data_IF_724931819776
#
_entry.id   IF_724931819776
#
_cell.length_a   1.000
_cell.length_b   1.000
_cell.length_c   1.000
_cell.angle_alpha   90.00
_cell.angle_beta   90.00
_cell.angle_gamma   90.00
#
_symmetry.space_group_name_H-M   'P 1'
#
loop_
_entity.id
_entity.type
_entity.pdbx_description
1 polymer ?
#
# COMPACT_ATOMS: atom_id res chain seq x y z
N UNK A 1 1.15 -7.98 6.61
CA UNK A 1 2.49 -8.41 5.36
C UNK A 1 2.80 -9.57 5.99
N UNK A 2 3.06 -10.39 4.98
CA UNK A 2 3.35 -11.81 4.69
C UNK A 2 4.35 -11.86 5.92
N UNK A 3 4.96 -12.58 7.00
CA UNK A 3 5.42 -12.65 7.79
C UNK A 3 6.84 -13.30 7.90
N UNK A 4 7.08 -13.65 6.35
CA UNK A 4 8.77 -14.28 6.13
C UNK A 4 9.15 -12.95 4.72
N UNK A 5 8.52 -11.93 5.39
CA UNK A 5 9.45 -10.71 4.33
C UNK A 5 10.08 -10.24 5.81
N UNK A 6 11.33 -9.80 4.86
CA UNK A 6 12.68 -9.09 5.75
C UNK A 6 12.47 -7.69 6.55
N UNK A 7 11.85 -6.63 5.55
CA UNK A 7 11.51 -5.51 5.81
C UNK A 7 10.07 -5.04 5.33
N UNK A 8 9.11 -4.46 6.37
CA UNK A 8 8.29 -4.65 6.63
C UNK A 8 7.48 -2.75 6.03
N UNK A 9 7.33 -2.29 4.28
CA UNK A 9 7.24 -1.04 3.81
C UNK A 9 6.31 -0.44 3.97
N UNK A 10 5.47 -1.55 4.55
CA UNK A 10 4.00 -0.48 5.86
C UNK A 10 4.75 -0.33 7.03
N UNK A 11 5.24 -0.19 7.69
CA UNK A 11 5.28 0.32 9.18
C UNK A 11 4.69 1.46 9.51
N UNK A 12 5.49 2.04 8.32
CA UNK A 12 5.55 3.40 8.25
C UNK A 12 3.67 4.16 8.09
N UNK A 13 2.77 3.19 7.97
CA UNK A 13 0.86 3.29 7.95
C UNK A 13 0.84 3.64 6.71
N UNK A 14 -0.35 3.90 6.37
CA UNK A 14 -1.56 3.59 5.74
C UNK A 14 -0.98 4.93 4.53
N UNK A 15 -1.31 4.46 3.38
CA UNK A 15 -1.64 5.55 1.95
C UNK A 15 -2.84 5.34 1.24
N UNK A 16 -3.29 7.00 1.03
CA UNK A 16 -4.15 7.00 0.86
C UNK A 16 -4.18 8.23 -0.11
N UNK A 17 -4.89 7.76 -1.37
CA UNK A 17 -5.20 8.70 -2.52
C UNK A 17 -6.57 8.25 -3.11
N UNK A 18 -6.49 10.08 -3.69
CA UNK A 18 -8.30 10.07 -4.37
C UNK A 18 -7.58 10.59 -5.57
N UNK A 19 -8.35 9.99 -6.69
CA UNK A 19 -8.09 10.75 -8.04
C UNK A 19 -9.53 10.93 -8.25
N UNK A 20 -9.30 12.25 -9.57
CA UNK A 20 -10.55 12.77 -9.77
C UNK A 20 -10.68 12.48 -11.05
N UNK A 21 -11.84 12.31 -12.14
CA UNK A 21 -11.99 12.50 -13.35
C UNK A 21 -11.00 13.27 -14.07
N UNK A 22 -10.82 14.37 -13.83
CA UNK A 22 -9.88 15.34 -14.63
C UNK A 22 -8.39 14.85 -14.49
N UNK A 23 -8.40 13.63 -14.09
CA UNK A 23 -6.59 13.71 -13.76
C UNK A 23 -5.79 14.21 -12.61
N UNK A 24 -6.47 14.67 -11.57
CA UNK A 24 -5.70 15.15 -10.61
C UNK A 24 -5.85 14.31 -9.63
N UNK A 25 -5.21 14.46 -8.48
CA UNK A 25 -5.36 13.77 -7.49
C UNK A 25 -4.72 14.28 -6.19
N UNK A 26 -5.34 13.65 -4.93
CA UNK A 26 -4.59 14.48 -3.83
C UNK A 26 -4.60 12.94 -2.73
N UNK A 27 -3.14 12.94 -2.37
CA UNK A 27 -3.13 11.97 -1.28
C UNK A 27 -2.95 12.39 0.29
N UNK A 28 -2.29 11.39 1.25
CA UNK A 28 -1.69 11.28 2.33
C UNK A 28 -0.78 10.29 2.86
N UNK A 29 0.09 10.71 3.68
CA UNK A 29 0.46 9.09 4.47
C UNK A 29 1.38 9.70 5.62
N UNK A 30 1.22 9.53 6.83
CA UNK A 30 1.61 9.94 7.93
C UNK A 30 3.07 10.29 7.74
N UNK A 31 3.99 9.24 7.27
CA UNK A 31 5.75 9.65 6.64
C UNK A 31 5.70 10.32 5.20
N UNK A 32 4.99 11.12 4.61
CA UNK A 32 5.29 12.03 3.69
C UNK A 32 4.86 13.58 4.02
N UNK A 33 5.27 14.52 3.40
CA UNK A 33 4.51 15.42 4.01
C UNK A 33 3.96 16.00 5.08
N UNK A 34 4.57 15.22 6.50
CA UNK A 34 4.27 15.46 7.68
C UNK A 34 2.88 15.17 8.10
N UNK A 35 2.24 14.02 7.24
CA UNK A 35 1.05 13.55 7.33
C UNK A 35 -0.42 14.38 7.00
N UNK A 36 0.26 15.67 5.99
CA UNK A 36 -0.52 16.41 5.59
C UNK A 36 -0.85 15.90 3.97
N UNK A 37 -2.11 16.08 3.97
CA UNK A 37 -2.93 16.13 2.53
C UNK A 37 -1.68 16.65 1.15
N UNK A 38 -1.56 15.89 0.06
CA UNK A 38 -0.52 16.67 -0.83
C UNK A 38 -1.29 16.58 -2.17
N UNK A 39 -0.96 17.48 -3.40
CA UNK A 39 -1.29 17.84 -4.47
C UNK A 39 -0.35 17.90 -5.59
N UNK A 40 0.49 18.05 -5.22
CA UNK A 40 1.84 18.16 -5.94
C UNK A 40 2.45 17.15 -6.87
N UNK A 41 2.36 16.49 -8.31
CA UNK A 41 2.76 15.64 -9.08
C UNK A 41 4.08 14.38 -8.01
N UNK A 42 4.99 15.68 -7.59
CA UNK A 42 6.55 14.63 -7.42
C UNK A 42 6.22 14.27 -6.32
N UNK A 43 5.02 14.39 -5.13
CA UNK A 43 4.59 13.96 -3.84
C UNK A 43 3.50 12.85 -4.29
N UNK A 44 2.80 13.27 -5.29
CA UNK A 44 2.14 11.94 -5.45
C UNK A 44 2.88 11.06 -5.97
N UNK A 45 3.82 11.33 -6.71
CA UNK A 45 4.65 9.85 -6.99
C UNK A 45 5.38 8.97 -6.23
N UNK A 46 5.60 9.81 -4.97
CA UNK A 46 6.18 9.38 -4.17
C UNK A 46 5.71 8.32 -3.03
N UNK A 47 3.89 8.88 -2.94
CA UNK A 47 2.96 7.26 -2.41
C UNK A 47 2.57 6.57 -3.28
N UNK A 48 2.60 6.70 -4.70
CA UNK A 48 2.82 6.20 -5.69
C UNK A 48 3.45 4.51 -5.50
N UNK A 49 5.05 5.29 -5.43
CA UNK A 49 6.17 4.37 -5.60
C UNK A 49 6.41 3.53 -4.06
N UNK A 50 6.09 3.97 -3.21
CA UNK A 50 5.84 3.27 -1.71
C UNK A 50 4.62 2.47 -2.00
N UNK A 51 3.43 2.31 -2.32
CA UNK A 51 2.61 1.83 -2.39
C UNK A 51 2.66 0.68 -3.40
N UNK A 52 3.53 0.53 -4.42
CA UNK A 52 4.24 -0.21 -5.21
C UNK A 52 5.22 -0.96 -4.78
N UNK A 53 5.96 -0.61 -3.66
CA UNK A 53 6.90 -1.62 -2.36
C UNK A 53 6.03 -2.80 -2.04
N UNK A 54 4.70 -1.84 -1.19
CA UNK A 54 3.78 -2.76 -0.32
C UNK A 54 3.15 -3.81 -1.23
N UNK A 55 2.98 -3.48 -2.57
CA UNK A 55 2.19 -4.27 -3.44
C UNK A 55 3.14 -5.44 -3.41
N UNK A 56 4.05 -5.16 -4.18
CA UNK A 56 5.14 -6.05 -4.25
C UNK A 56 5.80 -7.24 -3.02
N UNK A 57 5.69 -6.68 -2.11
CA UNK A 57 5.50 -7.52 -1.08
C UNK A 57 4.19 -8.54 -0.61
N UNK A 58 2.97 -7.82 -0.81
CA UNK A 58 2.00 -8.54 -0.42
C UNK A 58 1.69 -9.91 -1.43
N UNK A 59 0.87 -10.83 -0.67
CA UNK A 59 0.45 -11.76 -1.58
C UNK A 59 0.03 -11.69 -2.88
N UNK A 60 0.08 -12.59 -4.06
CA UNK A 60 -0.80 -12.26 -5.09
C UNK A 60 -1.80 -12.69 -4.87
N UNK A 61 -3.38 -12.60 -5.37
CA UNK A 61 -4.53 -13.28 -5.39
C UNK A 61 -4.87 -14.26 -5.13
N UNK A 62 -4.34 -15.46 -5.84
CA UNK A 62 -4.14 -17.14 -5.76
C UNK A 62 -3.42 -17.35 -4.78
N UNK A 63 -2.21 -16.85 -4.27
CA UNK A 63 -1.27 -16.83 -2.53
C UNK A 63 -2.53 -16.27 -1.90
N UNK A 64 -2.94 -15.67 -1.48
CA UNK A 64 -3.73 -14.81 -0.77
C UNK A 64 -5.20 -16.63 -0.83
N UNK A 65 -6.19 -16.76 -1.37
CA UNK A 65 -6.67 -17.60 -1.87
C UNK A 65 -6.37 -18.77 -1.10
N UNK A 66 -5.06 -19.54 -1.90
CA UNK A 66 -4.45 -20.64 -1.44
C UNK A 66 -4.22 -20.43 -0.03
N UNK A 67 -3.83 -19.47 0.72
CA UNK A 67 -3.84 -19.31 2.16
C UNK A 67 -4.71 -19.39 3.27
N UNK A 68 -5.92 -18.57 1.97
CA UNK A 68 -7.48 -18.49 3.15
C UNK A 68 -8.11 -19.64 3.50
N UNK A 69 -7.53 -20.74 2.42
CA UNK A 69 -8.33 -22.18 1.98
C UNK A 69 -7.76 -22.90 2.92
N UNK A 70 -5.70 -23.20 3.67
CA UNK A 70 -5.15 -23.69 3.91
C UNK A 70 -5.98 -23.57 5.48
N UNK A 71 -5.69 -22.13 5.60
CA UNK A 71 -6.27 -21.62 7.56
C UNK A 71 -7.72 -22.02 8.01
N UNK A 72 -9.32 -22.10 6.51
CA UNK A 72 -10.12 -23.10 6.95
C UNK A 72 -10.34 -24.16 6.90
N UNK A 73 -8.83 -25.28 6.87
CA UNK A 73 -8.97 -26.49 6.94
C UNK A 73 -8.42 -27.16 8.12
N UNK A 74 -7.20 -25.85 8.68
CA UNK A 74 -6.62 -26.08 10.41
C UNK A 74 -7.60 -26.03 10.81
N UNK A 75 -9.07 -25.99 11.00
CA UNK A 75 -10.00 -25.86 11.94
C UNK A 75 -10.78 -27.50 12.18
#
# INVERSE_FOLDING_TARGET
>A
MPMDREEHAGVDGGIEVLKFEDGSAVGRSPVVANGRPVSEPRQLRILELRYGIIRAQALTPRESTAFIEQLLGET
#
